data_IF_830050108576
#
_entry.id   IF_830050108576
#
_cell.length_a   1.000
_cell.length_b   1.000
_cell.length_c   1.000
_cell.angle_alpha   90.00
_cell.angle_beta   90.00
_cell.angle_gamma   90.00
#
_symmetry.space_group_name_H-M   'P 1'
#
loop_
_entity.id
_entity.type
_entity.pdbx_description
1 polymer ?
#
# COMPACT_ATOMS: atom_id res chain seq x y z
N UNK A 1 8.45 37.11 8.80
CA UNK A 1 6.85 37.50 7.81
C UNK A 1 7.23 36.45 6.62
N UNK A 2 6.55 35.57 6.32
CA UNK A 2 6.48 35.15 4.72
C UNK A 2 6.85 36.30 3.81
N UNK A 3 8.13 35.74 2.51
CA UNK A 3 8.51 37.09 1.82
C UNK A 3 8.29 36.32 0.39
N UNK A 4 7.76 37.32 -1.02
CA UNK A 4 7.85 36.61 -2.31
C UNK A 4 8.29 37.21 -2.99
N UNK A 5 9.31 36.49 -3.99
CA UNK A 5 10.04 37.06 -5.01
C UNK A 5 10.01 36.64 -5.81
N UNK A 6 9.25 37.34 -7.38
CA UNK A 6 9.06 37.22 -8.69
C UNK A 6 10.24 36.93 -9.67
N UNK A 7 10.86 35.38 -10.12
CA UNK A 7 11.73 35.35 -11.28
C UNK A 7 11.55 36.32 -12.47
N UNK A 8 12.48 37.00 -13.06
CA UNK A 8 12.22 38.18 -14.22
C UNK A 8 11.38 37.51 -15.02
N UNK A 9 11.39 36.80 -16.04
CA UNK A 9 10.84 35.92 -16.58
C UNK A 9 9.53 35.39 -16.47
N UNK A 10 9.00 36.26 -14.75
CA UNK A 10 7.53 35.84 -14.63
C UNK A 10 7.56 33.78 -14.47
N UNK A 11 8.01 33.42 -14.64
CA UNK A 11 7.95 32.01 -15.14
C UNK A 11 7.60 30.89 -13.60
N UNK A 12 8.16 31.23 -12.16
CA UNK A 12 8.42 30.83 -11.14
C UNK A 12 8.49 32.19 -10.28
N UNK A 13 8.02 31.52 -8.83
CA UNK A 13 8.43 32.93 -7.48
C UNK A 13 8.93 31.70 -6.45
N UNK A 14 9.86 32.33 -6.01
CA UNK A 14 10.25 31.54 -4.67
C UNK A 14 9.17 32.34 -3.33
N UNK A 15 8.77 31.47 -2.91
CA UNK A 15 8.16 31.92 -1.43
C UNK A 15 8.95 31.80 -0.21
N UNK A 16 9.68 32.21 0.74
CA UNK A 16 9.95 32.70 1.75
C UNK A 16 9.33 32.45 2.69
N UNK A 17 9.26 31.15 3.86
CA UNK A 17 8.78 30.70 4.73
C UNK A 17 9.53 30.81 5.98
N UNK A 18 9.24 30.50 7.48
CA UNK A 18 10.34 29.90 8.62
C UNK A 18 10.73 28.61 8.22
N UNK A 19 10.01 27.91 7.38
CA UNK A 19 10.38 26.56 6.94
C UNK A 19 11.43 26.57 5.69
N UNK A 20 11.64 27.40 5.24
CA UNK A 20 12.63 27.78 4.32
C UNK A 20 12.33 28.48 3.29
N UNK A 21 13.04 28.46 2.23
CA UNK A 21 12.32 29.51 0.43
C UNK A 21 12.04 27.99 -0.25
N UNK A 22 11.28 27.89 -0.82
CA UNK A 22 10.84 27.05 -2.11
C UNK A 22 10.18 27.88 -3.36
N UNK A 23 10.41 27.33 -4.57
CA UNK A 23 9.70 27.97 -6.00
C UNK A 23 8.52 27.13 -6.57
N UNK A 24 7.97 27.93 -6.93
CA UNK A 24 6.21 27.68 -7.18
C UNK A 24 6.51 28.22 -9.12
N UNK A 25 6.21 27.40 -10.11
CA UNK A 25 6.11 27.88 -11.69
C UNK A 25 4.36 28.60 -11.74
N UNK A 26 4.28 29.45 -12.70
CA UNK A 26 3.52 30.02 -12.78
C UNK A 26 2.32 29.15 -13.63
N UNK A 27 2.29 27.95 -14.33
CA UNK A 27 1.71 27.17 -14.70
C UNK A 27 1.33 26.10 -13.61
N UNK A 28 2.15 25.67 -12.49
CA UNK A 28 1.10 25.14 -11.58
C UNK A 28 0.98 25.60 -10.89
N UNK A 29 0.81 26.92 -10.33
CA UNK A 29 -0.23 27.92 -9.56
C UNK A 29 -1.63 28.09 -10.10
N UNK A 30 -1.50 28.55 -11.79
CA UNK A 30 -2.50 28.70 -12.34
C UNK A 30 -3.27 27.66 -12.25
N UNK A 31 -3.13 26.00 -12.24
CA UNK A 31 -3.26 25.07 -12.47
C UNK A 31 -4.17 24.53 -11.42
N UNK A 32 -3.55 24.85 -10.26
CA UNK A 32 -4.01 24.86 -8.86
C UNK A 32 -4.40 26.29 -7.89
N UNK A 33 -5.26 27.18 -8.83
CA UNK A 33 -5.72 27.85 -8.14
C UNK A 33 -7.02 27.81 -7.21
N UNK A 34 -7.62 27.73 -6.09
CA UNK A 34 -8.56 27.13 -5.43
C UNK A 34 -9.59 28.31 -5.56
N UNK A 35 -9.65 28.94 -6.16
CA UNK A 35 -10.95 30.02 -6.50
C UNK A 35 -12.15 29.09 -7.36
N UNK A 36 -13.41 29.80 -7.02
CA UNK A 36 -14.84 29.01 -7.48
C UNK A 36 -14.72 28.88 -8.85
N UNK A 37 -13.85 29.91 -9.89
CA UNK A 37 -13.53 29.56 -11.01
C UNK A 37 -12.74 28.66 -11.82
N UNK A 38 -11.93 27.95 -10.99
CA UNK A 38 -10.94 26.88 -10.98
C UNK A 38 -11.34 25.70 -10.39
N UNK A 39 -12.05 25.97 -9.62
CA UNK A 39 -11.78 24.39 -8.35
C UNK A 39 -13.56 24.63 -8.03
N UNK A 40 -14.66 23.64 -8.04
CA UNK A 40 -16.21 23.80 -8.00
C UNK A 40 -16.05 23.88 -6.39
N UNK A 41 -16.78 24.89 -5.84
CA UNK A 41 -17.01 25.01 -3.88
C UNK A 41 -17.69 23.74 -3.13
N UNK A 42 -18.77 23.13 -4.17
CA UNK A 42 -19.63 22.08 -3.47
C UNK A 42 -18.29 20.17 -3.42
N UNK A 43 -17.86 20.14 -4.34
CA UNK A 43 -16.80 18.68 -4.84
C UNK A 43 -15.68 19.16 -5.13
N UNK A 44 -15.02 20.17 -4.66
CA UNK A 44 -13.39 20.17 -5.17
C UNK A 44 -12.95 19.96 -6.80
N UNK A 45 -14.26 19.55 -7.43
CA UNK A 45 -13.57 18.92 -8.96
C UNK A 45 -12.77 20.58 -9.67
N UNK A 46 -11.76 20.32 -10.68
CA UNK A 46 -11.16 21.18 -11.21
C UNK A 46 -12.32 21.69 -12.44
N UNK A 47 -12.90 23.17 -12.94
CA UNK A 47 -13.64 23.57 -13.43
C UNK A 47 -13.09 23.96 -14.87
N UNK A 48 -11.94 23.56 -15.02
CA UNK A 48 -10.95 23.98 -16.23
C UNK A 48 -9.88 23.06 -16.58
N UNK A 49 -9.58 22.92 -17.89
CA UNK A 49 -8.84 21.82 -18.53
C UNK A 49 -7.37 22.54 -18.52
N UNK A 50 -6.15 22.10 -18.92
CA UNK A 50 -5.00 22.83 -19.16
C UNK A 50 -4.70 23.37 -20.45
N UNK A 51 -5.75 23.16 -21.39
CA UNK A 51 -6.24 24.12 -22.82
C UNK A 51 -6.66 25.22 -22.61
N UNK A 52 -7.79 25.68 -21.48
CA UNK A 52 -8.25 26.75 -20.78
C UNK A 52 -6.61 27.58 -20.13
N UNK A 53 -5.51 26.67 -19.93
CA UNK A 53 -4.37 27.77 -19.30
C UNK A 53 -3.41 28.28 -20.79
N UNK A 54 -3.37 29.35 -20.83
CA UNK A 54 -2.06 29.84 -21.93
C UNK A 54 -1.14 29.12 -21.82
N UNK A 55 -0.14 28.80 -22.75
CA UNK A 55 0.72 28.21 -22.71
C UNK A 55 2.33 28.94 -22.10
N UNK A 56 1.55 29.88 -22.07
CA UNK A 56 2.82 31.51 -22.08
C UNK A 56 2.38 31.73 -20.74
N UNK A 57 1.36 31.40 -20.07
CA UNK A 57 1.41 31.69 -18.36
C UNK A 57 2.54 32.43 -17.71
N UNK A 58 2.16 33.16 -17.33
CA UNK A 58 3.22 34.18 -16.28
C UNK A 58 2.95 34.65 -15.16
N UNK A 59 3.63 34.81 -14.13
CA UNK A 59 3.40 35.20 -12.80
C UNK A 59 3.73 37.12 -13.77
N UNK A 60 2.18 37.82 -13.59
CA UNK A 60 2.99 39.18 -13.55
C UNK A 60 3.24 40.48 -12.09
N UNK A 61 2.95 39.61 -11.19
CA UNK A 61 2.40 40.12 -9.96
C UNK A 61 2.57 39.05 -8.55
N UNK A 62 2.98 39.24 -7.62
CA UNK A 62 3.07 38.13 -6.37
C UNK A 62 3.06 39.05 -4.98
N UNK A 63 2.47 38.87 -4.18
CA UNK A 63 2.70 39.48 -2.72
C UNK A 63 2.13 39.04 -1.56
N UNK A 64 2.73 38.90 -0.59
CA UNK A 64 1.86 38.69 0.76
C UNK A 64 1.39 39.65 1.56
N UNK A 65 -0.25 39.39 1.34
CA UNK A 65 -1.32 39.97 2.36
C UNK A 65 -0.83 40.34 3.41
N UNK A 66 -1.63 41.26 4.18
CA UNK A 66 -1.33 41.82 5.70
C UNK A 66 -1.82 40.56 6.42
N UNK A 67 -2.85 39.48 5.56
CA UNK A 67 -3.53 38.41 6.50
C UNK A 67 -2.46 36.91 6.17
N UNK A 68 -1.37 37.51 6.12
CA UNK A 68 -0.51 36.39 5.50
C UNK A 68 -0.60 36.12 3.93
N UNK A 69 -1.26 35.46 3.22
CA UNK A 69 -1.70 35.05 2.08
C UNK A 69 -1.17 35.14 1.29
N UNK A 70 -0.64 34.48 0.22
CA UNK A 70 0.35 35.04 -1.14
C UNK A 70 -0.84 35.48 -2.23
N UNK A 71 -0.95 36.42 -2.84
CA UNK A 71 -2.02 36.70 -3.91
C UNK A 71 -0.47 37.07 -5.53
N UNK A 72 -1.46 36.43 -6.21
CA UNK A 72 -0.82 36.35 -7.67
C UNK A 72 -1.59 36.31 -8.82
N UNK A 73 -0.90 37.24 -9.76
CA UNK A 73 -1.50 37.70 -10.37
C UNK A 73 -0.79 36.79 -11.94
N UNK A 74 -1.70 37.08 -12.94
CA UNK A 74 -0.92 36.22 -13.58
C UNK A 74 -2.01 36.54 -14.82
N UNK A 75 -0.40 36.51 -16.38
CA UNK A 75 -1.03 36.90 -17.41
C UNK A 75 -0.65 36.25 -18.48
N UNK A 76 -1.48 36.12 -19.53
CA UNK A 76 -2.48 36.64 -20.16
C UNK A 76 -3.05 36.27 -19.22
N UNK A 77 -4.49 37.46 -19.01
CA UNK A 77 -5.87 37.24 -18.81
C UNK A 77 -5.67 38.11 -17.66
N UNK A 78 -5.39 38.47 -16.60
CA UNK A 78 -5.12 39.84 -16.00
C UNK A 78 -6.02 39.16 -14.25
N UNK A 79 -5.93 37.48 -14.53
CA UNK A 79 -6.22 36.35 -13.01
C UNK A 79 -5.64 36.80 -11.79
N UNK A 80 -6.42 37.11 -10.83
CA UNK A 80 -6.47 36.89 -9.68
C UNK A 80 -6.02 35.48 -8.66
N UNK A 81 -5.77 35.02 -8.32
CA UNK A 81 -5.48 34.07 -7.20
C UNK A 81 -5.11 34.39 -6.15
N UNK A 82 -5.63 33.93 -4.68
CA UNK A 82 -4.91 33.94 -3.26
C UNK A 82 -4.90 32.76 -2.73
N UNK A 83 -3.53 32.13 -2.59
CA UNK A 83 -3.04 31.05 -1.79
C UNK A 83 -3.04 31.48 -0.63
N UNK A 84 -3.40 29.95 0.31
CA UNK A 84 -2.79 29.96 1.79
C UNK A 84 -1.05 29.60 1.75
N UNK A 85 -0.37 29.67 2.34
CA UNK A 85 0.91 29.73 2.45
C UNK A 85 1.42 28.03 2.82
N UNK A 86 0.32 27.47 3.90
CA UNK A 86 0.17 26.27 4.58
C UNK A 86 0.07 25.84 3.41
N UNK A 87 -1.12 25.70 2.45
CA UNK A 87 -1.24 24.69 1.48
C UNK A 87 -0.09 24.89 0.35
N UNK A 88 0.25 25.40 0.08
CA UNK A 88 1.71 25.62 -0.56
C UNK A 88 3.04 24.76 0.18
N UNK A 89 3.03 25.17 0.89
CA UNK A 89 4.05 24.21 1.92
C UNK A 89 4.12 23.16 2.00
N UNK A 90 2.56 22.56 2.43
CA UNK A 90 2.49 21.52 2.34
C UNK A 90 2.31 20.68 1.03
N UNK A 91 2.28 21.29 0.01
CA UNK A 91 2.45 20.69 -1.77
C UNK A 91 3.87 21.42 -2.54
N UNK A 92 4.48 21.31 -1.73
CA UNK A 92 6.14 22.36 -2.60
C UNK A 92 6.61 21.08 -2.92
N UNK A 93 6.96 21.22 -4.41
CA UNK A 93 7.58 19.89 -5.17
C UNK A 93 8.92 20.78 -5.55
N UNK A 94 10.08 21.53 -5.16
CA UNK A 94 10.84 22.14 -5.12
C UNK A 94 11.63 21.82 -4.09
N UNK A 95 11.86 20.27 -3.75
CA UNK A 95 12.36 19.81 -2.96
C UNK A 95 13.71 18.42 -3.53
N UNK A 96 14.06 18.52 -2.79
CA UNK A 96 14.94 17.33 -3.14
C UNK A 96 14.06 16.01 -3.04
N UNK A 97 14.27 15.20 -4.32
CA UNK A 97 14.00 13.67 -4.64
C UNK A 97 14.85 12.59 -3.55
N UNK A 98 14.27 11.50 -3.39
CA UNK A 98 14.70 10.80 -2.56
C UNK A 98 15.73 10.15 -3.87
N UNK A 99 16.83 10.03 -3.55
CA UNK A 99 17.85 9.55 -5.21
C UNK A 99 17.56 8.08 -4.79
N UNK A 100 17.61 7.45 -4.28
CA UNK A 100 17.58 5.96 -3.50
C UNK A 100 16.46 5.14 -4.14
N UNK A 101 16.69 4.30 -4.90
CA UNK A 101 15.88 3.14 -5.66
C UNK A 101 15.12 2.24 -4.21
N UNK A 102 13.91 1.95 -4.38
CA UNK A 102 13.31 1.29 -3.33
C UNK A 102 12.87 2.53 -2.08
N UNK A 103 13.01 3.42 -2.18
CA UNK A 103 12.74 4.34 -1.24
C UNK A 103 11.02 4.05 -0.75
N UNK A 104 10.89 4.53 0.85
CA UNK A 104 9.42 4.33 1.30
C UNK A 104 8.82 5.14 1.63
N UNK A 105 7.64 5.77 1.22
CA UNK A 105 7.01 6.66 1.79
C UNK A 105 6.84 6.85 3.62
N UNK A 106 7.03 8.22 4.13
CA UNK A 106 7.68 7.74 5.62
C UNK A 106 5.98 7.08 6.70
N UNK A 107 4.84 7.08 6.23
CA UNK A 107 4.12 6.49 6.65
C UNK A 107 4.30 4.87 7.07
N UNK A 108 5.05 4.28 5.87
CA UNK A 108 5.47 3.05 6.46
C UNK A 108 6.46 2.60 6.64
N UNK A 109 6.21 1.61 7.73
CA UNK A 109 7.73 1.25 8.63
C UNK A 109 7.81 -0.47 8.25
N UNK A 110 9.12 -0.43 7.87
CA UNK A 110 9.41 -1.80 8.11
C UNK A 110 9.66 -2.79 8.77
N UNK A 111 9.64 -3.63 9.33
CA UNK A 111 9.42 -4.55 10.42
C UNK A 111 10.30 -6.48 9.94
N UNK A 112 10.77 -6.57 11.39
CA UNK A 112 11.16 -8.30 11.44
C UNK A 112 10.60 -8.63 12.66
N UNK A 113 11.11 -9.96 12.67
CA UNK A 113 10.50 -11.02 13.67
C UNK A 113 10.64 -10.04 15.39
N UNK A 114 10.66 -9.06 15.34
CA UNK A 114 10.67 -8.13 16.75
C UNK A 114 9.60 -7.27 17.05
N UNK A 115 8.42 -7.30 15.49
CA UNK A 115 6.88 -6.90 15.70
C UNK A 115 6.34 -8.14 16.56
N UNK A 116 7.13 -9.23 16.81
CA UNK A 116 6.08 -9.96 17.15
C UNK A 116 5.89 -9.97 18.53
N UNK A 117 6.63 -8.82 19.44
CA UNK A 117 6.53 -8.83 20.80
C UNK A 117 5.08 -7.80 20.93
N UNK A 118 4.64 -7.05 19.48
CA UNK A 118 3.89 -6.02 19.79
C UNK A 118 2.86 -6.32 18.21
N UNK A 119 2.08 -7.24 17.91
CA UNK A 119 1.49 -7.43 16.58
C UNK A 119 0.24 -6.42 16.67
N UNK A 120 0.24 -5.73 16.04
CA UNK A 120 -0.87 -4.51 15.94
C UNK A 120 -2.22 -5.40 15.41
N UNK A 121 -2.90 -4.95 16.75
CA UNK A 121 -4.55 -5.94 17.14
C UNK A 121 -5.77 -4.56 17.09
N UNK A 122 -6.84 -4.76 16.73
CA UNK A 122 -8.18 -4.21 17.07
C UNK A 122 -9.13 -5.46 17.80
N UNK A 123 -9.75 -4.80 18.29
CA UNK A 123 -10.96 -5.06 18.76
C UNK A 123 -12.31 -4.97 17.94
N UNK A 124 -12.95 -6.00 17.66
CA UNK A 124 -14.23 -5.97 16.73
C UNK A 124 -14.99 -4.92 16.72
N UNK A 125 -15.06 -5.22 18.19
CA UNK A 125 -16.84 -4.19 18.49
C UNK A 125 -16.14 -2.74 18.97
N UNK A 126 -14.57 -2.33 19.25
CA UNK A 126 -14.46 -1.19 19.19
C UNK A 126 -14.23 -0.65 17.69
N UNK A 127 -14.23 -1.41 16.86
CA UNK A 127 -13.44 -0.78 15.47
C UNK A 127 -15.10 -0.38 15.06
N UNK A 128 -15.84 -1.57 15.01
CA UNK A 128 -17.10 -1.19 14.89
C UNK A 128 -17.74 0.23 15.28
N UNK A 129 -17.86 0.28 16.36
CA UNK A 129 -18.20 1.86 16.95
C UNK A 129 -17.43 2.65 16.00
N UNK A 130 -16.54 3.27 15.55
CA UNK A 130 -15.48 3.71 14.54
C UNK A 130 -14.93 4.74 15.53
N UNK A 131 -14.51 6.37 15.44
CA UNK A 131 -13.81 6.74 16.55
C UNK A 131 -12.23 6.34 15.89
N UNK A 132 -11.62 6.82 17.21
CA UNK A 132 -10.06 6.53 17.49
C UNK A 132 -9.81 5.09 17.18
N UNK A 133 -9.91 3.94 17.79
CA UNK A 133 -9.83 2.66 17.28
C UNK A 133 -9.82 2.64 16.14
N UNK A 134 -10.70 2.55 15.41
CA UNK A 134 -10.59 2.70 13.89
C UNK A 134 -10.11 3.13 13.26
N UNK A 135 -9.72 4.22 13.77
CA UNK A 135 -8.55 5.15 12.80
C UNK A 135 -7.65 4.71 12.79
N UNK A 136 -6.89 4.48 14.36
CA UNK A 136 -5.95 3.58 15.02
C UNK A 136 -5.17 2.54 14.14
N UNK A 137 -6.02 1.84 14.04
CA UNK A 137 -5.65 0.29 13.11
C UNK A 137 -5.94 0.26 12.00
N UNK A 138 -6.56 0.95 11.29
CA UNK A 138 -6.39 1.33 9.80
C UNK A 138 -4.67 2.04 9.66
N UNK A 139 -4.81 3.09 10.42
CA UNK A 139 -3.32 3.28 10.44
C UNK A 139 -2.13 2.48 10.71
N UNK A 140 -2.40 1.38 11.79
CA UNK A 140 -1.35 0.74 12.13
C UNK A 140 -1.54 -0.33 10.68
N UNK A 141 -2.25 -1.10 9.27
CA UNK A 141 -2.23 -1.57 8.20
C UNK A 141 -1.93 -0.85 7.26
N UNK A 142 -1.93 0.72 7.19
CA UNK A 142 -0.98 1.31 6.31
C UNK A 142 0.27 1.43 6.73
N UNK A 143 0.64 1.67 8.08
CA UNK A 143 2.07 1.57 8.56
C UNK A 143 3.00 0.29 8.13
N UNK A 144 2.54 -1.04 8.60
CA UNK A 144 3.14 -2.40 9.06
C UNK A 144 2.37 -3.25 8.11
N UNK A 145 1.36 -2.90 6.87
CA UNK A 145 0.77 -4.00 5.65
C UNK A 145 0.00 -4.98 6.51
N UNK A 146 -0.13 -5.36 7.92
CA UNK A 146 -1.09 -5.91 8.41
C UNK A 146 -1.23 -5.28 9.86
N UNK A 147 -2.47 -6.24 10.25
CA UNK A 147 -3.18 -6.10 11.83
C UNK A 147 -3.91 -7.47 12.09
N UNK A 148 -4.35 -7.72 12.98
CA UNK A 148 -5.26 -8.81 13.46
C UNK A 148 -6.38 -7.98 13.90
N UNK A 149 -7.60 -8.51 14.10
CA UNK A 149 -8.95 -8.83 14.62
C UNK A 149 -9.14 -9.68 15.69
N UNK A 150 -9.68 -9.09 16.93
CA UNK A 150 -10.35 -10.26 17.87
C UNK A 150 -11.34 -9.62 18.54
N UNK A 151 -12.17 -10.52 18.62
CA UNK A 151 -13.85 -10.78 19.28
C UNK A 151 -14.42 -10.18 18.19
N UNK A 152 -14.36 -10.69 16.81
CA UNK A 152 -14.95 -10.51 15.75
C UNK A 152 -16.42 -12.39 15.46
N UNK A 153 -17.38 -12.07 15.11
CA UNK A 153 -18.30 -12.98 14.79
C UNK A 153 -18.11 -14.51 14.32
N UNK A 154 -18.32 -15.15 15.73
CA UNK A 154 -18.04 -16.76 14.97
C UNK A 154 -19.18 -17.39 14.06
N UNK A 155 -19.42 -16.79 12.82
CA UNK A 155 -20.55 -16.93 12.15
C UNK A 155 -19.90 -17.14 10.75
N UNK A 156 -20.24 -18.03 9.63
CA UNK A 156 -19.68 -18.08 7.82
C UNK A 156 -20.21 -16.39 7.79
N UNK A 157 -19.58 -16.03 6.88
CA UNK A 157 -19.22 -14.25 6.35
C UNK A 157 -18.98 -13.35 7.36
N UNK A 158 -18.79 -13.44 8.42
CA UNK A 158 -18.59 -12.56 9.33
C UNK A 158 -16.68 -11.79 9.27
N UNK A 159 -16.07 -12.45 7.70
CA UNK A 159 -14.84 -11.72 7.31
C UNK A 159 -15.66 -10.17 6.33
N UNK A 160 -16.85 -10.53 6.37
CA UNK A 160 -17.48 -9.29 5.19
C UNK A 160 -17.96 -8.13 6.27
N UNK A 161 -17.99 -8.36 7.22
CA UNK A 161 -17.83 -7.31 8.22
C UNK A 161 -16.84 -6.71 8.75
N UNK A 162 -15.83 -7.38 8.53
CA UNK A 162 -14.72 -6.95 9.09
C UNK A 162 -14.01 -5.72 7.80
N UNK A 163 -14.40 -6.48 6.45
CA UNK A 163 -14.18 -5.68 5.18
C UNK A 163 -15.16 -4.08 4.76
N UNK A 164 -16.42 -4.53 5.34
CA UNK A 164 -17.42 -3.08 5.62
C UNK A 164 -16.90 -1.93 6.61
N UNK A 165 -15.57 -2.12 7.50
CA UNK A 165 -15.22 -1.41 8.19
C UNK A 165 -14.72 -0.39 7.45
N UNK A 166 -14.07 -0.37 6.23
CA UNK A 166 -12.95 0.01 5.36
C UNK A 166 -13.09 -0.03 3.80
N UNK A 167 -13.91 -0.63 3.36
CA UNK A 167 -14.01 -0.84 2.13
C UNK A 167 -14.85 -2.15 1.47
N UNK A 168 -14.68 -2.36 0.07
CA UNK A 168 -15.85 -3.68 -0.42
C UNK A 168 -14.89 -5.09 -0.96
N UNK A 169 -15.20 -5.91 -1.11
CA UNK A 169 -14.78 -6.82 -1.33
C UNK A 169 -14.62 -7.22 -2.46
N UNK A 170 -13.46 -7.72 -3.50
CA UNK A 170 -12.83 -8.49 -4.40
C UNK A 170 -13.75 -9.60 -4.80
N UNK A 171 -14.55 -9.52 -5.83
CA UNK A 171 -15.64 -11.16 -6.01
C UNK A 171 -14.37 -11.34 -6.83
N UNK A 172 -13.74 -12.93 -7.08
CA UNK A 172 -13.04 -13.84 -7.58
C UNK A 172 -13.94 -14.99 -8.51
N UNK A 173 -13.45 -15.76 -9.64
CA UNK A 173 -13.87 -17.31 -9.95
C UNK A 173 -14.67 -17.89 -8.16
N UNK A 174 -13.19 -17.93 -7.38
CA UNK A 174 -13.45 -18.36 -6.11
C UNK A 174 -14.88 -18.00 -5.32
N UNK A 175 -15.56 -16.92 -5.86
CA UNK A 175 -16.03 -16.62 -5.22
C UNK A 175 -16.27 -15.28 -4.41
N UNK A 176 -17.24 -14.88 -3.79
CA UNK A 176 -16.97 -13.59 -2.43
C UNK A 176 -15.83 -14.00 -1.69
N UNK A 177 -16.21 -15.18 -1.23
CA UNK A 177 -14.97 -15.69 -0.25
C UNK A 177 -14.68 -17.12 -0.75
N UNK A 178 -13.46 -17.72 -0.10
CA UNK A 178 -13.14 -19.12 -0.34
C UNK A 178 -13.35 -19.58 1.52
N UNK A 179 -13.27 -20.87 0.95
CA UNK A 179 -13.59 -22.13 2.35
C UNK A 179 -11.56 -22.34 2.38
N UNK A 180 -11.29 -22.32 3.67
CA UNK A 180 -9.74 -23.16 3.78
C UNK A 180 -9.92 -24.02 5.18
N UNK A 181 -10.45 -25.15 4.60
CA UNK A 181 -11.06 -25.88 5.49
C UNK A 181 -9.76 -27.50 5.62
N UNK A 182 -9.12 -27.32 6.90
CA UNK A 182 -8.39 -28.49 7.01
C UNK A 182 -8.80 -29.74 8.31
N UNK A 183 -8.66 -30.93 7.44
CA UNK A 183 -9.00 -32.43 8.40
C UNK A 183 -7.40 -32.63 9.09
N UNK A 184 -6.64 -32.68 10.00
CA UNK A 184 -5.52 -33.36 9.97
C UNK A 184 -5.55 -34.35 10.93
N UNK A 185 -4.88 -35.72 9.83
CA UNK A 185 -5.37 -36.61 9.84
C UNK A 185 -3.88 -37.84 9.95
N UNK A 186 -3.26 -38.46 10.70
CA UNK A 186 -1.82 -39.06 10.42
C UNK A 186 -2.27 -40.09 8.85
N UNK A 187 -3.37 -40.81 8.13
CA UNK A 187 -2.97 -41.38 7.77
C UNK A 187 -3.65 -40.52 6.17
N UNK A 188 -3.42 -39.46 5.98
CA UNK A 188 -3.95 -39.22 4.68
C UNK A 188 -3.26 -38.09 4.54
N UNK A 189 -1.83 -38.57 3.63
CA UNK A 189 -0.87 -37.20 3.15
C UNK A 189 -0.85 -36.30 2.10
N UNK A 190 -2.92 -36.53 1.26
CA UNK A 190 -2.62 -35.85 0.08
C UNK A 190 -3.11 -34.10 0.42
N UNK A 191 -3.34 -33.63 1.33
CA UNK A 191 -3.41 -32.60 1.69
C UNK A 191 -2.76 -31.94 2.39
N UNK A 192 -1.27 -31.80 2.63
CA UNK A 192 -0.20 -31.86 3.31
C UNK A 192 -0.17 -30.79 4.36
N UNK A 193 0.26 -31.80 5.71
CA UNK A 193 0.38 -30.87 6.78
C UNK A 193 1.94 -29.97 6.71
N UNK A 194 2.48 -30.01 5.64
CA UNK A 194 3.72 -29.08 5.18
C UNK A 194 3.53 -27.55 5.53
N UNK A 195 4.52 -26.76 5.83
CA UNK A 195 4.60 -25.09 5.62
C UNK A 195 4.17 -24.89 4.40
N UNK A 196 3.84 -23.97 4.37
CA UNK A 196 3.83 -23.24 2.95
C UNK A 196 4.50 -22.35 2.75
N UNK A 197 5.48 -22.09 2.27
CA UNK A 197 6.44 -20.63 2.00
C UNK A 197 5.65 -19.99 1.91
N UNK A 198 5.89 -18.22 2.63
CA UNK A 198 5.55 -16.99 2.86
C UNK A 198 5.39 -16.44 1.46
N UNK A 199 3.99 -16.18 0.75
CA UNK A 199 3.60 -15.80 -0.36
C UNK A 199 3.12 -14.99 -0.36
N UNK A 200 3.07 -13.47 -1.59
CA UNK A 200 1.23 -13.19 -1.84
C UNK A 200 0.65 -13.91 -2.99
N UNK A 201 -0.86 -13.68 -2.46
CA UNK A 201 -1.60 -14.14 -2.97
C UNK A 201 -1.69 -13.65 -4.62
N UNK A 202 -2.66 -14.54 -5.62
CA UNK A 202 -3.10 -14.18 -6.76
C UNK A 202 -1.67 -13.24 -7.72
N UNK A 203 -0.38 -13.56 -7.72
CA UNK A 203 -0.06 -12.52 -8.70
C UNK A 203 0.11 -12.68 -10.23
N UNK A 204 -1.06 -13.42 -10.31
CA UNK A 204 -1.49 -13.96 -11.64
C UNK A 204 -2.78 -13.09 -12.15
N UNK A 205 -3.15 -12.04 -11.08
CA UNK A 205 -4.00 -10.89 -11.31
C UNK A 205 -3.62 -9.65 -11.83
N UNK A 206 -4.27 -9.16 -12.92
CA UNK A 206 -3.75 -7.78 -13.11
C UNK A 206 -4.63 -6.94 -13.20
N UNK A 207 -5.32 -6.28 -12.27
CA UNK A 207 -4.72 -5.58 -10.86
C UNK A 207 -4.75 -6.69 -9.69
N UNK A 208 -3.44 -6.94 -9.14
CA UNK A 208 -3.46 -8.21 -8.07
C UNK A 208 -4.48 -7.99 -6.71
N UNK A 209 -4.85 -8.58 -6.28
CA UNK A 209 -5.78 -8.15 -5.16
C UNK A 209 -4.95 -7.47 -4.10
N UNK A 210 -5.32 -6.22 -3.35
CA UNK A 210 -4.38 -5.36 -3.14
C UNK A 210 -4.38 -5.78 -1.59
N UNK A 211 -6.13 -6.17 -0.72
CA UNK A 211 -6.01 -6.86 0.72
C UNK A 211 -7.24 -8.21 0.08
N UNK A 212 -6.40 -9.42 1.63
CA UNK A 212 -6.55 -9.96 2.02
C UNK A 212 -7.03 -10.45 3.52
N UNK A 213 -8.07 -11.00 3.77
CA UNK A 213 -8.49 -11.26 5.05
C UNK A 213 -8.55 -12.14 5.38
N UNK A 214 -8.43 -13.21 6.37
CA UNK A 214 -8.53 -14.47 6.80
C UNK A 214 -9.22 -14.23 7.84
N UNK A 215 -10.36 -14.75 8.55
CA UNK A 215 -11.02 -15.18 9.66
C UNK A 215 -11.42 -16.68 10.15
N UNK A 216 -11.13 -16.81 11.37
CA UNK A 216 -11.03 -18.10 12.10
C UNK A 216 -12.63 -18.61 12.69
N UNK A 217 -13.02 -19.56 12.49
CA UNK A 217 -14.16 -20.28 13.00
C UNK A 217 -13.91 -21.50 13.54
N UNK A 218 -12.92 -22.28 13.23
CA UNK A 218 -12.84 -23.10 14.02
C UNK A 218 -11.28 -23.45 14.28
N UNK A 219 -10.45 -23.72 15.15
CA UNK A 219 -9.29 -24.03 15.17
C UNK A 219 -8.99 -25.21 16.61
N UNK A 220 -8.90 -26.17 16.04
CA UNK A 220 -8.66 -27.38 17.41
C UNK A 220 -7.06 -28.29 17.35
N UNK A 221 -6.88 -28.13 16.02
CA UNK A 221 -5.66 -28.75 15.65
C UNK A 221 -4.25 -27.67 16.43
N UNK A 222 -3.01 -28.52 16.91
CA UNK A 222 -1.78 -28.12 17.18
C UNK A 222 -1.04 -27.66 15.98
N UNK A 223 -0.45 -26.76 16.37
CA UNK A 223 0.54 -25.99 15.04
C UNK A 223 -0.23 -25.15 14.19
N UNK A 224 0.29 -25.21 12.95
CA UNK A 224 -0.27 -24.47 11.93
C UNK A 224 -0.45 -23.18 12.34
N UNK A 225 0.49 -22.29 13.44
CA UNK A 225 1.06 -20.97 13.25
C UNK A 225 0.64 -19.79 12.41
N UNK A 226 0.19 -18.85 11.65
CA UNK A 226 -0.17 -17.93 10.77
C UNK A 226 1.35 -17.63 10.94
N UNK A 227 2.01 -17.31 9.85
CA UNK A 227 3.21 -16.33 9.77
C UNK A 227 3.23 -15.50 8.62
N UNK A 228 3.34 -14.08 8.76
CA UNK A 228 3.47 -13.05 8.24
C UNK A 228 5.15 -12.72 7.73
N UNK A 229 5.52 -11.84 6.97
CA UNK A 229 6.73 -11.61 6.52
C UNK A 229 6.84 -10.31 5.81
N UNK A 230 7.49 -9.35 6.21
CA UNK A 230 7.60 -8.11 5.69
C UNK A 230 8.24 -7.86 3.70
N UNK A 231 7.72 -8.05 2.89
CA UNK A 231 8.05 -8.13 1.65
C UNK A 231 8.96 -6.92 1.68
N UNK A 232 8.64 -5.93 1.96
CA UNK A 232 9.40 -4.86 1.91
C UNK A 232 10.51 -4.39 2.54
N UNK A 233 10.62 -4.77 3.86
CA UNK A 233 11.95 -5.48 4.56
C UNK A 233 13.21 -6.52 3.68
N UNK A 234 12.16 -7.73 3.20
CA UNK A 234 12.99 -8.18 2.30
C UNK A 234 13.42 -7.87 1.53
N UNK A 235 12.83 -6.79 0.40
CA UNK A 235 13.66 -5.89 -0.84
C UNK A 235 14.81 -5.19 -0.43
N UNK A 236 14.17 -4.47 0.70
CA UNK A 236 15.37 -3.76 1.16
C UNK A 236 16.56 -4.57 1.41
N UNK A 237 16.29 -5.86 2.08
CA UNK A 237 17.55 -6.42 2.67
C UNK A 237 18.69 -6.62 1.49
N UNK A 238 17.49 -7.08 0.53
CA UNK A 238 18.28 -7.89 -0.87
C UNK A 238 18.85 -6.99 -1.50
N UNK A 239 18.35 -5.59 -1.52
CA UNK A 239 19.15 -4.47 -1.96
C UNK A 239 20.13 -4.02 -1.22
N UNK A 240 20.38 -4.02 -0.08
CA UNK A 240 21.64 -4.02 1.15
C UNK A 240 22.98 -4.68 1.23
N UNK A 241 22.34 -6.07 0.84
CA UNK A 241 23.32 -7.43 0.14
C UNK A 241 23.68 -7.23 -0.83
N UNK A 242 22.89 -7.23 -2.32
CA UNK A 242 23.17 -6.65 -3.33
C UNK A 242 22.50 -5.73 -4.66
N UNK A 243 22.28 -4.63 -4.51
CA UNK A 243 21.82 -4.21 -5.38
C UNK A 243 21.32 -4.59 -6.84
N UNK A 244 22.29 -5.09 -7.52
CA UNK A 244 22.05 -5.95 -8.51
C UNK A 244 21.37 -6.72 -8.41
N UNK A 245 20.99 -7.55 -7.57
CA UNK A 245 20.15 -8.64 -7.21
C UNK A 245 18.65 -8.09 -7.43
N UNK A 246 18.42 -6.84 -6.49
CA UNK A 246 17.41 -6.05 -6.11
C UNK A 246 16.84 -5.34 -8.01
N UNK A 247 17.88 -5.17 -8.53
CA UNK A 247 17.63 -4.40 -9.86
C UNK A 247 17.20 -5.41 -10.42
N UNK A 248 17.52 -6.39 -10.64
CA UNK A 248 17.38 -7.68 -11.68
C UNK A 248 16.11 -8.23 -11.56
N UNK A 249 15.52 -8.22 -10.13
CA UNK A 249 13.93 -8.51 -9.77
C UNK A 249 12.69 -7.24 -9.67
N UNK A 250 13.61 -6.19 -10.41
CA UNK A 250 12.63 -5.13 -9.95
C UNK A 250 12.44 -4.62 -11.83
N UNK A 251 13.32 -4.73 -12.35
CA UNK A 251 13.48 -4.21 -13.70
C UNK A 251 13.38 -5.47 -15.02
N UNK A 252 12.86 -6.46 -14.24
CA UNK A 252 12.79 -7.47 -15.62
C UNK A 252 11.07 -8.39 -14.57
N UNK A 253 10.36 -8.24 -15.79
CA UNK A 253 9.36 -9.00 -15.14
C UNK A 253 9.07 -10.69 -15.08
N UNK A 254 8.79 -11.35 -13.95
CA UNK A 254 8.45 -12.12 -13.90
C UNK A 254 7.02 -12.71 -14.86
N UNK A 255 6.87 -14.32 -14.55
CA UNK A 255 5.25 -14.98 -15.33
C UNK A 255 4.68 -15.46 -14.15
N UNK A 256 3.55 -15.21 -13.66
CA UNK A 256 2.80 -15.91 -13.10
C UNK A 256 1.82 -16.15 -13.89
N UNK A 257 1.25 -17.38 -13.55
CA UNK A 257 0.32 -18.23 -13.98
C UNK A 257 -0.68 -19.58 -12.93
N UNK A 258 -1.90 -18.94 -13.55
CA UNK A 258 -3.01 -20.30 -12.88
C UNK A 258 -3.99 -20.83 -13.61
N UNK A 259 -4.11 -22.18 -13.82
CA UNK A 259 -4.73 -22.57 -15.12
C UNK A 259 -5.40 -24.01 -14.27
N UNK A 260 -5.63 -23.92 -12.98
CA UNK A 260 -5.53 -25.18 -12.13
C UNK A 260 -7.24 -25.56 -12.37
N UNK A 261 -8.12 -24.69 -12.81
CA UNK A 261 -9.69 -24.94 -12.98
C UNK A 261 -10.12 -24.85 -13.91
N UNK A 262 -11.36 -25.54 -14.83
CA UNK A 262 -12.15 -25.76 -15.72
C UNK A 262 -12.39 -24.84 -15.96
N UNK A 263 -11.88 -23.89 -17.19
CA UNK A 263 -12.94 -22.49 -17.66
C UNK A 263 -11.70 -21.22 -16.95
N UNK A 264 -10.76 -21.87 -16.35
CA UNK A 264 -10.31 -20.37 -15.49
C UNK A 264 -8.19 -20.46 -16.12
N UNK A 265 -8.16 -19.34 -16.80
CA UNK A 265 -6.71 -19.47 -17.24
C UNK A 265 -6.39 -18.28 -17.03
N UNK A 266 -5.90 -17.71 -15.83
CA UNK A 266 -5.15 -16.32 -15.54
C UNK A 266 -3.88 -16.52 -15.64
N UNK A 267 -3.27 -15.06 -16.45
CA UNK A 267 -1.78 -14.83 -16.28
C UNK A 267 -1.54 -13.47 -15.82
N UNK A 268 -0.55 -12.88 -15.31
CA UNK A 268 0.40 -11.59 -15.19
C UNK A 268 2.00 -11.53 -15.78
N UNK A 269 1.99 -10.21 -16.19
CA UNK A 269 3.43 -10.17 -16.36
C UNK A 269 3.63 -8.62 -16.16
N UNK A 270 5.10 -9.52 -14.26
CA UNK A 270 4.76 -8.21 -13.01
C UNK A 270 6.27 -8.39 -12.69
N UNK A 271 7.17 -7.80 -12.44
CA UNK A 271 8.19 -7.65 -11.72
C UNK A 271 7.86 -8.44 -10.18
N UNK A 272 9.06 -8.87 -9.38
CA UNK A 272 9.17 -9.36 -8.22
C UNK A 272 9.00 -8.48 -7.37
N UNK A 273 10.01 -6.91 -7.54
CA UNK A 273 9.58 -5.69 -6.87
C UNK A 273 9.28 -4.85 -7.73
N UNK A 274 8.19 -4.13 -7.65
CA UNK A 274 7.73 -3.25 -8.75
C UNK A 274 7.76 -1.86 -7.88
N UNK A 275 8.51 -1.06 -8.28
CA UNK A 275 8.75 0.53 -8.38
C UNK A 275 7.83 1.43 -9.19
N UNK A 276 7.57 2.34 -8.75
CA UNK A 276 7.22 3.39 -9.19
C UNK A 276 8.54 4.09 -9.82
N UNK A 277 7.89 5.11 -11.48
CA UNK A 277 9.06 5.77 -11.54
C UNK A 277 10.23 6.46 -11.48
N UNK A 278 10.13 6.67 -10.13
CA UNK A 278 10.92 7.64 -9.18
C UNK A 278 11.79 6.57 -8.36
N UNK A 279 11.05 5.66 -8.39
CA UNK A 279 12.41 4.09 -7.48
C UNK A 279 11.36 3.75 -6.17
N UNK A 280 10.07 4.73 -6.14
CA UNK A 280 9.77 4.21 -4.75
C UNK A 280 8.86 2.74 -4.54
N UNK A 281 9.25 2.10 -3.64
CA UNK A 281 8.89 0.74 -3.43
C UNK A 281 7.29 0.73 -3.58
N UNK A 282 6.45 0.07 -4.52
CA UNK A 282 5.06 0.18 -4.43
C UNK A 282 4.77 -1.79 -4.31
N UNK A 283 5.12 -2.54 -4.47
CA UNK A 283 5.10 -4.20 -4.57
C UNK A 283 5.74 -4.96 -4.48
N UNK A 284 5.46 -6.26 -4.11
CA UNK A 284 5.80 -7.36 -3.67
C UNK A 284 5.17 -8.43 -4.60
N UNK A 285 5.72 -9.18 -5.41
CA UNK A 285 4.90 -10.64 -5.66
C UNK A 285 5.98 -11.64 -5.99
N UNK A 286 5.71 -12.57 -5.18
CA UNK A 286 6.56 -13.99 -4.40
C UNK A 286 5.32 -15.00 -4.56
N UNK A 287 5.57 -15.62 -5.23
CA UNK A 287 4.54 -17.22 -5.17
C UNK A 287 4.82 -18.54 -6.36
N UNK A 288 5.63 -19.14 -5.42
CA UNK A 288 6.75 -20.10 -6.36
C UNK A 288 5.53 -21.24 -6.72
N UNK A 289 4.28 -21.60 -6.25
CA UNK A 289 3.18 -22.22 -6.96
C UNK A 289 2.58 -21.65 -8.34
N UNK A 290 2.58 -20.65 -8.54
CA UNK A 290 2.18 -19.69 -9.89
C UNK A 290 2.99 -19.36 -10.37
N UNK A 291 4.44 -19.65 -9.97
CA UNK A 291 5.00 -18.91 -10.86
C UNK A 291 5.25 -19.90 -11.98
N UNK A 292 5.45 -18.86 -13.50
CA UNK A 292 5.74 -19.52 -14.74
C UNK A 292 6.93 -19.31 -15.45
N UNK A 293 7.21 -19.91 -16.61
CA UNK A 293 8.24 -19.97 -17.13
C UNK A 293 8.77 -18.37 -17.61
N UNK A 294 9.45 -18.01 -17.20
CA UNK A 294 10.22 -16.54 -17.82
C UNK A 294 10.94 -16.48 -18.64
N UNK A 295 10.08 -15.40 -19.77
CA UNK A 295 10.45 -15.19 -20.93
C UNK A 295 11.44 -13.47 -21.56
N UNK A 296 10.89 -12.78 -20.43
CA UNK A 296 11.19 -11.46 -20.71
C UNK A 296 13.02 -10.73 -19.76
N UNK A 297 13.48 -11.66 -19.41
CA UNK A 297 14.88 -11.59 -19.05
C UNK A 297 16.39 -12.08 -19.77
N UNK A 298 16.66 -11.07 -20.52
CA UNK A 298 17.86 -11.10 -21.47
C UNK A 298 18.75 -12.74 -21.06
N UNK A 299 19.89 -13.32 -22.41
CA UNK A 299 20.28 -14.63 -21.90
C UNK A 299 21.45 -14.43 -21.28
N UNK A 300 21.86 -13.34 -20.90
CA UNK A 300 23.25 -13.35 -20.08
C UNK A 300 22.62 -12.98 -19.13
N UNK A 301 21.25 -12.94 -18.32
CA UNK A 301 21.24 -11.44 -17.41
C UNK A 301 20.48 -13.14 -16.38
N UNK A 302 20.20 -14.28 -17.23
CA UNK A 302 19.05 -15.22 -16.72
C UNK A 302 19.90 -16.03 -15.53
N UNK A 303 20.90 -16.28 -15.66
CA UNK A 303 21.51 -17.38 -14.48
C UNK A 303 21.50 -16.51 -13.30
N UNK A 304 21.98 -14.95 -13.41
CA UNK A 304 21.79 -13.83 -12.42
C UNK A 304 20.74 -13.86 -11.86
N UNK A 305 19.60 -13.41 -12.34
CA UNK A 305 17.88 -13.44 -11.96
C UNK A 305 17.52 -14.81 -11.46
N UNK A 306 18.13 -15.61 -11.65
CA UNK A 306 17.37 -16.76 -10.87
C UNK A 306 18.60 -17.07 -9.42
N UNK A 307 19.85 -16.45 -9.51
CA UNK A 307 20.33 -15.93 -8.29
C UNK A 307 19.66 -15.55 -7.11
N UNK A 308 19.49 -13.98 -7.76
CA UNK A 308 18.38 -12.92 -7.11
C UNK A 308 17.66 -13.59 -6.85
N UNK A 309 16.10 -14.35 -7.41
CA UNK A 309 14.75 -14.95 -6.94
C UNK A 309 15.49 -15.96 -5.93
N UNK A 310 16.48 -16.60 -6.20
CA UNK A 310 16.89 -17.42 -4.78
C UNK A 310 17.43 -16.65 -3.53
N UNK A 311 18.20 -15.97 -3.96
CA UNK A 311 18.35 -15.05 -2.63
C UNK A 311 17.68 -14.31 -2.04
N UNK A 312 16.48 -14.02 -2.76
CA UNK A 312 15.23 -13.24 -2.33
C UNK A 312 14.30 -14.44 -1.21
N UNK A 313 14.24 -15.13 -2.17
CA UNK A 313 13.70 -16.79 -1.68
C UNK A 313 14.35 -16.60 -0.06
N UNK A 314 15.66 -16.86 -0.01
CA UNK A 314 16.37 -17.63 1.06
C UNK A 314 15.68 -16.16 2.70
N UNK A 315 16.20 -14.86 2.08
CA UNK A 315 15.88 -13.47 3.09
C UNK A 315 14.46 -14.14 3.15
N UNK A 316 13.59 -14.19 2.36
CA UNK A 316 11.94 -14.77 2.65
C UNK A 316 11.86 -15.75 3.83
N UNK A 317 12.71 -16.78 3.69
CA UNK A 317 12.86 -17.79 4.63
C UNK A 317 13.02 -17.85 5.91
N UNK A 318 14.05 -16.91 6.23
CA UNK A 318 14.51 -16.35 7.75
C UNK A 318 13.90 -16.28 8.58
N UNK A 319 13.90 -16.94 9.66
CA UNK A 319 12.86 -16.90 10.84
C UNK A 319 13.07 -15.68 11.60
N UNK A 320 14.23 -15.21 11.10
CA UNK A 320 14.44 -13.47 11.85
C UNK A 320 13.38 -12.50 11.12
N UNK A 321 12.83 -12.62 9.89
CA UNK A 321 12.35 -11.84 8.98
C UNK A 321 10.62 -12.14 9.65
N UNK A 322 9.95 -13.48 10.23
CA UNK A 322 8.81 -13.44 10.16
C UNK A 322 8.04 -13.14 11.87
N UNK A 323 7.07 -12.70 11.16
CA UNK A 323 5.89 -12.42 12.80
C UNK A 323 5.06 -13.63 12.79
N UNK A 324 4.97 -15.17 13.71
CA UNK A 324 3.89 -15.76 14.12
C UNK A 324 3.68 -15.56 14.85
N UNK A 325 2.08 -16.02 14.45
CA UNK A 325 0.88 -16.11 15.90
C UNK A 325 -0.25 -16.65 15.53
N UNK A 326 -1.03 -17.54 16.40
CA UNK A 326 -2.31 -18.05 16.49
C UNK A 326 -3.37 -17.50 16.34
N UNK A 327 -4.42 -17.85 15.07
CA UNK A 327 -5.86 -17.55 14.91
C UNK A 327 -6.96 -18.27 16.30
N UNK A 328 -7.54 -17.84 17.00
CA UNK A 328 -8.86 -18.86 17.70
C UNK A 328 -9.58 -18.09 16.90
N UNK A 329 -10.81 -18.89 17.12
CA UNK A 329 -11.68 -18.47 16.37
C UNK A 329 -12.76 -17.28 16.89
N UNK A 330 -13.21 -16.63 16.04
CA UNK A 330 -13.51 -15.29 16.29
C UNK A 330 -12.30 -14.50 16.10
N UNK A 331 -11.03 -14.72 15.91
CA UNK A 331 -9.81 -13.99 15.20
C UNK A 331 -9.88 -13.90 13.79
N UNK A 332 -8.97 -12.79 13.21
CA UNK A 332 -8.91 -12.63 11.99
C UNK A 332 -7.70 -11.69 11.65
N UNK A 333 -6.96 -11.64 10.46
CA UNK A 333 -6.12 -10.86 10.09
C UNK A 333 -6.47 -10.18 8.78
N UNK A 334 -5.90 -9.16 8.40
CA UNK A 334 -5.76 -8.24 7.50
C UNK A 334 -4.47 -8.19 6.98
N UNK A 335 -3.82 -8.56 5.82
CA UNK A 335 -2.46 -7.68 5.11
C UNK A 335 -3.05 -7.57 3.75
N UNK A 336 -1.84 -6.18 3.31
CA UNK A 336 -1.49 -5.94 2.29
C UNK A 336 -1.06 -7.03 1.46
N UNK A 337 -1.75 -7.27 1.18
CA UNK A 337 -1.19 -8.50 -0.40
C UNK A 337 -0.22 -7.71 -1.47
N UNK A 338 -0.06 -6.79 -1.83
CA UNK A 338 1.07 -6.07 -2.06
C UNK A 338 2.44 -5.92 -1.77
N UNK A 339 2.41 -6.31 -0.68
CA UNK A 339 3.56 -5.89 0.38
C UNK A 339 3.96 -7.21 1.12
N UNK A 340 3.01 -8.02 2.34
CA UNK A 340 3.11 -8.57 3.15
C UNK A 340 2.92 -10.12 2.46
N UNK A 341 3.96 -11.04 3.05
CA UNK A 341 3.63 -11.93 2.37
C UNK A 341 2.93 -12.97 3.62
N UNK A 342 2.27 -13.91 3.78
CA UNK A 342 1.68 -14.68 4.35
C UNK A 342 2.09 -16.24 4.30
N UNK A 343 1.63 -17.19 5.21
CA UNK A 343 1.71 -18.34 5.07
C UNK A 343 1.23 -18.98 6.46
N UNK A 344 1.55 -20.21 6.80
CA UNK A 344 1.31 -21.15 7.74
C UNK A 344 2.56 -21.97 8.36
N UNK A 345 2.55 -22.63 9.64
CA UNK A 345 3.31 -23.38 9.96
C UNK A 345 2.87 -24.54 9.52
N UNK A 346 3.83 -25.84 9.53
CA UNK A 346 3.33 -27.27 9.99
C UNK A 346 2.15 -27.66 10.98
N UNK A 347 1.52 -28.93 10.87
CA UNK A 347 0.93 -28.89 11.82
C UNK A 347 1.68 -29.97 12.87
N UNK A 348 1.11 -29.62 13.82
CA UNK A 348 1.93 -30.93 14.91
C UNK A 348 0.97 -31.77 16.15
N UNK A 349 -0.41 -31.72 15.68
CA UNK A 349 -1.22 -32.68 16.47
C UNK A 349 -2.59 -32.40 15.27
N UNK A 350 -3.26 -33.55 15.99
CA UNK A 350 -4.95 -33.66 14.76
C UNK A 350 -5.80 -33.01 15.81
N UNK A 351 -6.57 -32.20 14.53
CA UNK A 351 -7.65 -31.91 14.45
C UNK A 351 -8.31 -31.04 13.01
N UNK A 352 -8.91 -29.81 13.63
CA UNK A 352 -10.07 -29.34 12.38
C UNK A 352 -9.46 -27.84 12.44
N UNK A 353 -9.44 -27.66 11.31
CA UNK A 353 -9.28 -25.74 11.26
C UNK A 353 -10.05 -25.49 9.76
N UNK A 354 -10.81 -24.91 10.17
CA UNK A 354 -11.46 -23.61 9.32
C UNK A 354 -11.42 -22.20 9.20
N UNK A 355 -11.01 -22.04 8.42
CA UNK A 355 -10.49 -20.73 7.68
C UNK A 355 -11.85 -19.92 6.70
N UNK A 356 -12.08 -18.56 6.51
CA UNK A 356 -12.53 -18.34 5.50
C UNK A 356 -11.80 -17.09 5.30
N UNK A 357 -11.52 -16.95 3.93
CA UNK A 357 -10.96 -16.12 3.06
C UNK A 357 -11.46 -15.14 2.23
N UNK A 358 -11.06 -13.77 2.14
CA UNK A 358 -11.54 -12.68 1.16
C UNK A 358 -10.67 -11.76 0.66
N UNK A 359 -11.09 -11.67 -0.54
CA UNK A 359 -10.26 -9.93 -0.56
C UNK A 359 -11.01 -8.90 -0.68
N UNK A 360 -10.46 -7.83 -0.54
CA UNK A 360 -10.88 -6.61 -0.52
C UNK A 360 -9.60 -5.64 -1.04
N UNK A 361 -9.58 -4.06 -1.06
CA UNK A 361 -9.04 -3.21 -1.55
C UNK A 361 -8.12 -2.18 -0.74
N UNK A 362 -6.95 -1.87 -0.62
CA UNK A 362 -6.33 -0.71 -0.60
C UNK A 362 -6.56 0.54 -0.26
N UNK A 363 -7.67 1.10 -2.05
CA UNK A 363 -8.07 2.28 -1.77
C UNK A 363 -9.09 2.37 -1.07
N UNK A 364 -10.12 1.64 -0.78
CA UNK A 364 -10.96 1.88 0.27
C UNK A 364 -10.37 2.00 1.61
N UNK A 365 -9.33 1.04 2.19
CA UNK A 365 -8.94 1.30 3.16
C UNK A 365 -8.01 2.74 3.47
N UNK A 366 -7.08 3.28 2.66
CA UNK A 366 -6.65 4.39 2.55
C UNK A 366 -7.73 5.42 2.79
N UNK A 367 -8.63 5.52 2.00
CA UNK A 367 -10.05 6.34 1.89
C UNK A 367 -10.44 6.53 2.92
N UNK A 368 -11.14 5.50 3.61
CA UNK A 368 -11.64 5.59 5.19
C UNK A 368 -10.42 6.01 6.03
N UNK A 369 -8.89 5.44 5.99
CA UNK A 369 -8.23 6.17 7.06
C UNK A 369 -7.73 7.77 7.21
N UNK A 370 -7.43 8.33 5.34
CA UNK A 370 -6.98 9.39 5.17
C UNK A 370 -8.73 10.51 5.45
N UNK A 371 -9.83 9.96 5.32
CA UNK A 371 -10.93 10.86 5.85
C UNK A 371 -10.81 10.83 7.18
N UNK A 372 -10.53 9.88 7.97
CA UNK A 372 -10.49 10.08 9.49
C UNK A 372 -9.48 10.78 10.00
N UNK A 373 -8.46 10.64 9.29
CA UNK A 373 -7.32 11.43 9.87
C UNK A 373 -7.43 13.40 9.49
N UNK A 374 -8.02 13.03 9.03
CA UNK A 374 -8.46 14.57 8.37
C UNK A 374 -9.51 15.37 8.93
N UNK A 375 -10.82 14.42 9.34
CA UNK A 375 -11.50 15.06 10.66
C UNK A 375 -11.14 15.44 11.84
N UNK A 376 -10.39 14.52 12.31
CA UNK A 376 -9.83 15.00 13.64
C UNK A 376 -8.83 15.96 13.47
N UNK A 377 -7.82 16.54 12.61
CA UNK A 377 -7.59 17.45 12.34
C UNK A 377 -8.06 18.74 12.39
N UNK A 378 -9.12 18.55 11.85
CA UNK A 378 -10.42 19.98 11.66
C UNK A 378 -10.62 20.13 13.02
N UNK A 379 -11.33 19.11 14.02
CA UNK A 379 -11.69 19.05 15.40
C UNK A 379 -10.34 19.70 16.24
N UNK A 380 -9.07 19.31 16.20
CA UNK A 380 -8.25 19.49 16.62
C UNK A 380 -7.73 21.31 16.32
N UNK A 381 -7.73 21.77 15.31
CA UNK A 381 -7.52 23.35 14.92
C UNK A 381 -8.86 24.43 15.35
N UNK A 382 -10.07 24.10 15.97
CA UNK A 382 -11.21 24.79 16.40
C UNK A 382 -10.58 24.66 17.89
#
# INVERSE_FOLDING_TARGET
MPSVTVDPTGRFLTLTTPSGARRFHAVWLRDNAQDPGTRAPGNGQRLITLRDIPQDTQIAEAAVAPDGRLTVRFAPGDKRVTFDPAWLEARAYDRAVPATRGWLPPEVRTWDAGLMADVPCGDFTELQAGGDALRDWLGQIVRHGFAKVVNAPIRPGALFDIVDLFGYVRETNYGRHFEVRTEVNPTNLAYTGLGLQAHTDNPYRDPVPTVQVLHCLQSSAKGGENMVVDGFAAALRLRAESPEFFDLLADHCARFEYAGEAGVCLTARRPMIELAPDGELRAVRFNNRSFAAVTDVPFDRMERYYAAYRRFGEIIDDTAMEVTFRLDPGQAFVVDNTRVLHARKGYSGEGTRWLQGCYADMDGLRSRHAAMTRTARLEAAE
#
